data_IF_571487876856
#
_entry.id   IF_571487876856
#
_cell.length_a   1.000
_cell.length_b   1.000
_cell.length_c   1.000
_cell.angle_alpha   90.00
_cell.angle_beta   90.00
_cell.angle_gamma   90.00
#
_symmetry.space_group_name_H-M   'P 1'
#
loop_
_entity.id
_entity.type
_entity.pdbx_description
1 polymer ?
#
# COMPACT_ATOMS: atom_id res chain seq x y z
N UNK A 1 22.08 -21.40 -25.10
CA UNK A 1 20.33 -21.06 -24.65
C UNK A 1 20.94 -20.17 -24.00
N UNK A 2 19.84 -19.12 -24.13
CA UNK A 2 19.73 -18.20 -23.36
C UNK A 2 19.21 -18.52 -22.00
N UNK A 3 19.90 -17.86 -20.95
CA UNK A 3 19.73 -18.38 -19.27
C UNK A 3 18.48 -17.21 -19.73
N UNK A 4 16.77 -17.84 -18.93
CA UNK A 4 15.58 -17.31 -18.56
C UNK A 4 15.95 -16.63 -17.60
N UNK A 5 16.10 -15.01 -17.34
CA UNK A 5 15.95 -14.31 -16.37
C UNK A 5 15.07 -15.04 -15.20
N UNK A 6 15.93 -14.77 -14.01
CA UNK A 6 14.81 -15.64 -12.94
C UNK A 6 13.87 -14.28 -12.83
N UNK A 7 12.67 -14.66 -12.28
CA UNK A 7 11.44 -14.02 -12.35
C UNK A 7 11.54 -13.74 -10.85
N UNK A 8 11.26 -12.01 -10.92
CA UNK A 8 11.38 -11.48 -9.45
C UNK A 8 10.19 -12.09 -8.24
N UNK A 9 10.45 -12.38 -7.28
CA UNK A 9 9.92 -12.69 -6.45
C UNK A 9 10.03 -11.50 -5.10
N UNK A 10 9.11 -11.64 -4.52
CA UNK A 10 8.58 -11.31 -3.12
C UNK A 10 7.69 -11.44 -2.47
N UNK A 11 7.16 -11.51 -1.38
CA UNK A 11 6.28 -11.35 -0.45
C UNK A 11 5.16 -10.16 -0.18
N UNK A 12 6.01 -9.19 -0.84
CA UNK A 12 5.73 -8.05 -0.51
C UNK A 12 5.10 -7.44 -2.03
N UNK A 13 4.02 -6.84 -2.26
CA UNK A 13 3.66 -6.65 -3.84
C UNK A 13 2.75 -5.28 -3.93
N UNK A 14 3.06 -4.26 -4.31
CA UNK A 14 2.11 -3.02 -4.56
C UNK A 14 1.46 -2.18 -5.59
N UNK A 15 0.02 -2.27 -5.91
CA UNK A 15 -0.44 -2.53 -6.82
C UNK A 15 -1.49 -1.17 -6.93
N UNK A 16 -2.13 -0.97 -8.18
CA UNK A 16 -3.12 0.06 -8.21
C UNK A 16 -4.24 -0.43 -8.77
N UNK A 17 -5.68 0.10 -8.13
CA UNK A 17 -6.69 0.27 -8.52
C UNK A 17 -7.34 1.50 -8.87
N UNK A 18 -8.31 1.73 -10.10
CA UNK A 18 -9.01 3.04 -10.35
C UNK A 18 -10.43 3.48 -10.29
N UNK A 19 -10.99 3.99 -9.68
CA UNK A 19 -12.28 4.04 -9.58
C UNK A 19 -13.38 3.31 -10.65
N UNK A 20 -12.86 4.21 -11.97
CA UNK A 20 -13.90 3.72 -12.99
C UNK A 20 -14.11 2.60 -13.42
N UNK A 21 -12.81 1.58 -12.87
CA UNK A 21 -12.87 -0.15 -13.07
C UNK A 21 -12.94 -0.98 -12.30
N UNK A 22 -12.97 -0.89 -11.08
CA UNK A 22 -12.51 -1.83 -9.60
C UNK A 22 -13.63 -2.49 -9.59
N UNK A 23 -14.44 -3.63 -9.30
CA UNK A 23 -15.99 -3.41 -8.99
C UNK A 23 -16.48 -3.17 -7.59
N UNK A 24 -17.37 -2.74 -7.47
CA UNK A 24 -18.28 -2.14 -6.91
C UNK A 24 -17.88 -2.30 -5.15
N UNK A 25 -17.73 -3.91 -5.36
CA UNK A 25 -17.52 -4.68 -3.67
C UNK A 25 -15.67 -5.18 -3.79
N UNK A 26 -14.95 -4.23 -4.28
CA UNK A 26 -13.76 -5.21 -4.06
C UNK A 26 -13.15 -4.98 -2.78
N UNK A 27 -13.64 -4.36 -1.78
CA UNK A 27 -13.14 -4.42 -0.11
C UNK A 27 -13.41 -6.19 0.09
N UNK A 28 -15.07 -6.86 -0.45
CA UNK A 28 -14.93 -8.14 -0.02
C UNK A 28 -14.60 -9.39 -0.91
N UNK A 29 -14.29 -8.80 -2.08
CA UNK A 29 -13.14 -9.71 -2.63
C UNK A 29 -12.23 -9.43 -2.24
N UNK A 30 -11.07 -8.72 -2.16
CA UNK A 30 -9.94 -8.03 -1.35
C UNK A 30 -9.81 -9.38 -0.23
N UNK A 31 -10.93 -9.38 0.86
CA UNK A 31 -11.21 -10.08 1.94
C UNK A 31 -11.17 -11.56 1.63
N UNK A 32 -11.92 -12.45 0.68
CA UNK A 32 -12.13 -13.54 0.22
C UNK A 32 -10.48 -14.13 -0.42
N UNK A 33 -9.58 -13.13 -0.53
CA UNK A 33 -8.37 -13.39 -1.13
C UNK A 33 -7.13 -14.27 0.33
N UNK A 34 -7.65 -13.96 1.55
CA UNK A 34 -7.06 -14.32 2.56
C UNK A 34 -5.28 -13.89 2.86
N UNK A 35 -5.41 -12.91 2.20
CA UNK A 35 -4.20 -12.34 1.55
C UNK A 35 -4.03 -10.91 2.53
N UNK A 36 -3.46 -10.81 4.00
CA UNK A 36 -3.36 -9.38 4.29
C UNK A 36 -3.17 -8.03 3.43
N UNK A 37 -3.92 -7.35 3.56
CA UNK A 37 -3.68 -5.78 2.72
C UNK A 37 -3.84 -4.50 3.39
N UNK A 38 -3.35 -3.63 2.70
CA UNK A 38 -3.84 -2.09 2.86
C UNK A 38 -3.99 -1.79 1.65
N UNK A 39 -5.04 -0.48 1.91
CA UNK A 39 -5.09 0.57 0.31
C UNK A 39 -5.23 2.25 1.01
N UNK A 40 -4.92 3.13 0.29
CA UNK A 40 -4.31 4.70 0.43
C UNK A 40 -5.70 4.94 0.02
N UNK A 41 -5.95 5.93 1.03
CA UNK A 41 -7.06 6.79 0.63
C UNK A 41 -7.54 6.94 -1.42
N UNK A 42 -8.64 7.24 -1.36
CA UNK A 42 -8.41 7.77 -3.11
C UNK A 42 -8.16 8.92 -3.35
N UNK A 43 -6.49 8.79 -4.08
CA UNK A 43 -5.93 9.93 -4.82
C UNK A 43 -6.55 10.29 -5.75
N UNK A 44 -7.91 11.08 -5.75
CA UNK A 44 -8.55 12.41 -6.81
C UNK A 44 -7.91 13.68 -7.24
N UNK A 45 -7.05 14.23 -6.26
CA UNK A 45 -6.21 15.14 -6.30
C UNK A 45 -4.83 15.47 -6.98
N UNK A 46 -4.46 14.41 -7.24
CA UNK A 46 -3.02 13.76 -7.33
C UNK A 46 -2.98 14.93 -9.26
N UNK A 47 -2.14 15.66 -9.43
CA UNK A 47 -1.50 16.58 -10.61
C UNK A 47 -0.49 15.42 -10.99
N UNK A 48 -0.89 15.38 -12.79
CA UNK A 48 0.10 14.98 -13.70
C UNK A 48 1.59 16.39 -13.81
N UNK A 49 2.89 15.78 -13.65
CA UNK A 49 3.29 17.30 -13.45
C UNK A 49 3.76 17.70 -14.53
N UNK A 50 3.72 16.84 -15.76
CA UNK A 50 3.64 17.26 -17.29
C UNK A 50 2.76 17.68 -18.16
N UNK A 51 1.74 17.08 -17.91
CA UNK A 51 0.44 17.88 -18.19
C UNK A 51 -0.05 18.90 -17.85
N UNK A 52 -0.18 18.97 -16.54
CA UNK A 52 -1.01 19.62 -15.37
C UNK A 52 -1.91 18.93 -14.82
N UNK A 53 -2.51 18.27 -15.72
CA UNK A 53 -4.00 17.88 -15.61
C UNK A 53 -3.85 16.98 -14.40
N UNK A 54 -5.41 16.53 -13.54
CA UNK A 54 -5.43 16.12 -12.45
C UNK A 54 -5.21 14.17 -13.25
N UNK A 55 -4.72 13.55 -12.54
CA UNK A 55 -4.56 12.10 -12.63
C UNK A 55 -6.31 11.29 -12.31
N UNK A 56 -6.48 10.52 -13.19
CA UNK A 56 -7.48 9.26 -12.75
C UNK A 56 -7.19 9.16 -11.53
N UNK A 57 -9.03 8.89 -10.79
CA UNK A 57 -8.71 8.19 -9.05
C UNK A 57 -8.78 6.84 -9.20
N UNK A 58 -7.35 6.65 -8.24
CA UNK A 58 -7.03 6.02 -7.84
C UNK A 58 -6.66 5.23 -6.46
N UNK A 59 -6.16 4.15 -5.62
CA UNK A 59 -5.70 3.55 -4.68
C UNK A 59 -4.33 3.00 -4.71
N UNK A 60 -3.86 3.44 -4.02
CA UNK A 60 -2.53 2.31 -3.88
C UNK A 60 -2.79 1.20 -3.40
N UNK A 61 -2.24 -0.17 -3.57
CA UNK A 61 -2.50 -0.85 -2.38
C UNK A 61 -1.82 -1.73 -2.63
N UNK A 62 -1.21 -3.06 -1.51
CA UNK A 62 -0.07 -3.44 -0.76
C UNK A 62 -0.93 -4.97 -0.23
N UNK A 63 0.06 -5.76 -1.02
CA UNK A 63 -0.50 -7.45 -0.57
C UNK A 63 0.72 -7.93 -0.10
N UNK A 64 0.56 -8.40 1.62
CA UNK A 64 1.38 -8.80 2.15
C UNK A 64 1.49 -10.78 2.29
N UNK A 65 1.85 -11.29 1.57
CA UNK A 65 1.90 -12.34 1.49
C UNK A 65 2.83 -13.24 2.66
N UNK A 66 2.53 -14.35 3.11
CA UNK A 66 3.34 -15.58 3.76
C UNK A 66 4.57 -15.75 3.12
N UNK A 67 4.55 -16.10 1.75
CA UNK A 67 5.26 -16.89 1.01
C UNK A 67 5.51 -15.52 -0.41
N UNK A 68 6.84 -16.25 -0.85
CA UNK A 68 7.36 -15.57 -2.26
C UNK A 68 6.39 -15.78 -3.38
N UNK A 69 5.63 -14.29 -3.97
CA UNK A 69 5.07 -14.48 -5.16
C UNK A 69 5.89 -13.94 -6.16
N UNK A 70 5.95 -13.89 -7.51
CA UNK A 70 6.36 -13.57 -8.50
C UNK A 70 5.15 -12.79 -9.14
N UNK A 71 6.03 -11.90 -9.97
CA UNK A 71 5.61 -10.69 -10.36
C UNK A 71 4.24 -10.81 -11.05
N UNK A 72 4.23 -12.13 -11.90
CA UNK A 72 3.17 -12.90 -12.86
C UNK A 72 1.72 -13.68 -12.00
N UNK A 73 2.11 -13.94 -10.84
CA UNK A 73 1.03 -14.34 -9.96
C UNK A 73 0.33 -13.33 -9.28
N UNK A 74 0.72 -12.53 -8.86
CA UNK A 74 0.51 -10.99 -8.63
C UNK A 74 -0.47 -10.08 -9.47
N UNK A 75 0.34 -10.13 -10.16
CA UNK A 75 -0.11 -8.94 -11.69
C UNK A 75 -1.73 -9.90 -11.99
N UNK A 76 -1.73 -11.37 -12.19
CA UNK A 76 -3.16 -12.12 -12.73
C UNK A 76 -3.49 -11.92 -12.02
N UNK A 77 -3.51 -11.80 -10.71
CA UNK A 77 -4.49 -12.06 -9.33
C UNK A 77 -5.14 -10.66 -9.41
N UNK A 78 -4.77 -9.51 -9.69
CA UNK A 78 -5.21 -8.26 -9.50
C UNK A 78 -5.82 -7.82 -10.84
N UNK A 79 -5.04 -8.67 -12.04
CA UNK A 79 -6.33 -7.83 -13.29
C UNK A 79 -7.23 -8.90 -13.65
N UNK A 80 -7.49 -10.40 -12.63
CA UNK A 80 -8.66 -10.70 -12.45
C UNK A 80 -9.45 -10.72 -11.69
N UNK A 81 -9.26 -10.35 -10.73
CA UNK A 81 -9.93 -9.96 -9.50
C UNK A 81 -10.56 -8.53 -9.10
N UNK A 82 -9.80 -7.43 -9.29
CA UNK A 82 -10.15 -6.09 -9.16
C UNK A 82 -9.96 -5.73 -10.57
N UNK A 83 -9.82 -5.66 -11.81
CA UNK A 83 -9.88 -5.06 -13.01
C UNK A 83 -8.44 -4.40 -12.79
N UNK A 84 -7.76 -4.50 -12.81
CA UNK A 84 -6.42 -3.47 -12.26
C UNK A 84 -5.92 -3.89 -13.22
N UNK A 85 -4.97 -2.46 -13.40
CA UNK A 85 -3.74 -2.89 -14.17
C UNK A 85 -2.99 -3.58 -14.15
N UNK A 86 -1.87 -4.63 -15.09
CA UNK A 86 -1.46 -5.73 -14.41
C UNK A 86 0.16 -5.46 -14.22
N UNK A 87 0.47 -3.78 -14.11
CA UNK A 87 1.31 -3.56 -13.67
C UNK A 87 1.63 -3.77 -12.03
N UNK A 88 2.33 -4.37 -11.45
CA UNK A 88 2.63 -4.62 -9.97
C UNK A 88 4.44 -4.68 -9.49
N UNK A 89 4.13 -4.07 -8.28
CA UNK A 89 6.08 -3.22 -7.85
C UNK A 89 6.14 -4.07 -6.70
N UNK A 90 7.61 -4.75 -6.54
CA UNK A 90 7.96 -4.92 -4.91
C UNK A 90 8.13 -3.96 -4.19
N UNK A 91 7.86 -4.16 -2.54
CA UNK A 91 7.85 -3.29 -1.85
C UNK A 91 9.11 -3.12 -0.84
N UNK A 92 9.59 -2.54 -1.25
CA UNK A 92 11.27 -2.25 -1.00
C UNK A 92 11.17 -1.89 0.69
N UNK A 93 10.65 -0.90 1.20
CA UNK A 93 10.24 -0.51 2.33
C UNK A 93 8.69 -0.63 2.64
N UNK A 94 8.31 -1.07 3.51
CA UNK A 94 7.21 -0.94 3.67
C UNK A 94 6.75 0.44 4.44
N UNK A 95 8.06 1.01 5.42
CA UNK A 95 7.75 2.40 6.12
C UNK A 95 7.94 3.36 4.56
N UNK A 96 8.05 3.57 3.94
CA UNK A 96 8.46 4.60 2.56
C UNK A 96 7.08 4.31 1.99
N UNK A 97 6.97 3.13 1.58
CA UNK A 97 5.01 3.19 0.88
C UNK A 97 4.26 3.66 1.96
N UNK A 98 4.40 3.27 3.04
CA UNK A 98 3.27 4.09 4.18
C UNK A 98 3.29 5.71 4.14
N UNK A 99 4.38 6.28 4.19
CA UNK A 99 4.56 7.76 3.76
C UNK A 99 4.20 8.37 2.37
N UNK A 100 4.31 7.17 1.15
CA UNK A 100 4.06 7.61 -0.03
C UNK A 100 2.00 7.63 0.03
N UNK A 101 1.52 6.37 0.72
CA UNK A 101 0.25 6.70 0.67
C UNK A 101 -0.31 7.93 1.18
N UNK A 102 -0.19 8.34 2.11
CA UNK A 102 -0.60 9.88 2.58
C UNK A 102 0.35 11.25 1.98
N UNK A 103 1.10 11.04 1.06
CA UNK A 103 2.12 12.31 0.77
C UNK A 103 2.88 13.38 1.75
N UNK A 104 2.62 12.02 3.05
CA UNK A 104 3.09 12.88 4.22
C UNK A 104 4.41 13.97 4.03
N UNK A 105 5.60 13.31 3.39
CA UNK A 105 6.51 13.15 3.17
C UNK A 105 6.73 14.64 2.27
N UNK A 106 6.05 14.29 1.21
CA UNK A 106 6.14 15.72 0.03
C UNK A 106 4.85 16.56 0.03
N UNK A 107 5.93 18.00 0.24
CA UNK A 107 5.27 19.17 0.32
C UNK A 107 4.54 19.68 -1.21
N UNK A 108 5.60 19.08 -2.47
CA UNK A 108 4.57 19.61 -3.76
C UNK A 108 3.68 18.30 -4.34
N UNK A 109 2.87 17.35 -3.20
CA UNK A 109 1.49 16.45 -3.42
C UNK A 109 0.71 17.18 -2.34
N UNK A 110 -0.93 16.69 -3.16
CA UNK A 110 -1.82 17.05 -1.74
C UNK A 110 -1.79 15.85 -0.82
N UNK A 111 -1.63 16.19 0.59
CA UNK A 111 -1.69 15.28 1.69
C UNK A 111 -3.52 14.79 1.60
N UNK A 112 -2.97 13.50 2.19
CA UNK A 112 -4.66 12.31 2.66
C UNK A 112 -4.56 12.06 3.55
N UNK A 113 -5.81 11.82 4.52
CA UNK A 113 -5.92 11.60 5.57
C UNK A 113 -5.01 9.93 5.75
N UNK A 114 -4.82 9.98 7.02
CA UNK A 114 -4.15 8.56 7.51
C UNK A 114 -5.81 7.45 7.78
N UNK A 115 -6.88 8.21 8.63
CA UNK A 115 -8.18 7.34 9.11
C UNK A 115 -8.60 6.84 7.98
N UNK A 116 -8.68 7.58 6.37
CA UNK A 116 -9.35 7.06 5.42
C UNK A 116 -8.62 5.66 4.81
N UNK A 117 -7.44 5.39 5.45
CA UNK A 117 -6.46 3.77 5.16
C UNK A 117 -7.55 2.88 5.43
N UNK A 118 -8.08 2.12 4.11
CA UNK A 118 -8.51 0.62 4.52
C UNK A 118 -7.61 -0.19 4.24
N UNK A 119 -7.70 -1.90 5.13
CA UNK A 119 -7.10 -2.47 5.32
C UNK A 119 -8.04 -4.07 5.96
N UNK A 120 -7.49 -5.02 5.37
CA UNK A 120 -8.12 -6.49 5.64
C UNK A 120 -7.91 -7.20 5.73
N UNK A 121 -8.46 -8.59 5.63
CA UNK A 121 -7.81 -9.99 5.98
C UNK A 121 -6.24 -10.26 6.76
N UNK A 122 -6.90 -9.63 8.36
CA UNK A 122 -5.95 -9.75 9.35
C UNK A 122 -4.72 -8.72 9.15
N UNK A 123 -4.73 -7.75 8.62
CA UNK A 123 -3.37 -6.58 8.78
C UNK A 123 -3.84 -5.70 10.07
N UNK A 124 -2.97 -5.92 10.58
CA UNK A 124 -2.93 -5.27 11.91
C UNK A 124 -2.34 -3.33 11.55
N UNK A 125 -3.86 -2.76 11.36
CA UNK A 125 -2.76 -1.22 10.79
C UNK A 125 -2.58 -0.61 12.06
N UNK A 126 -3.21 -1.02 12.88
CA UNK A 126 -2.34 -0.01 14.22
C UNK A 126 -1.48 -0.33 14.73
N UNK A 127 -0.71 -1.02 14.91
CA UNK A 127 0.61 -1.71 15.14
C UNK A 127 1.58 -1.46 13.58
N UNK A 128 1.02 -1.50 12.92
CA UNK A 128 1.89 -1.04 11.52
C UNK A 128 1.91 0.60 11.40
N UNK A 129 0.93 0.98 11.50
CA UNK A 129 0.84 2.84 12.27
C UNK A 129 2.04 3.61 12.98
N UNK A 130 2.05 2.55 14.55
CA UNK A 130 2.40 3.00 15.56
C UNK A 130 4.05 2.28 15.09
N UNK A 131 4.51 1.19 14.63
CA UNK A 131 6.07 1.35 14.71
C UNK A 131 6.83 1.48 13.16
N UNK A 132 6.20 2.44 12.34
CA UNK A 132 6.04 3.27 11.16
C UNK A 132 6.13 5.03 11.75
N UNK A 133 5.26 5.25 12.74
CA UNK A 133 5.47 6.50 13.52
C UNK A 133 6.62 7.04 14.69
N UNK A 134 7.08 7.31 13.78
CA UNK A 134 8.76 8.17 14.71
C UNK A 134 8.25 9.01 15.97
N UNK A 135 6.94 9.38 15.82
CA UNK A 135 6.02 10.91 17.03
C UNK A 135 5.90 9.75 17.68
N UNK A 136 5.11 8.68 17.49
CA UNK A 136 4.89 7.94 18.39
C UNK A 136 5.43 7.13 19.30
N UNK A 137 7.00 6.22 18.46
CA UNK A 137 8.05 5.73 19.10
C UNK A 137 8.46 7.03 20.28
N UNK A 138 8.80 7.82 19.81
CA UNK A 138 9.06 9.26 20.60
C UNK A 138 8.36 9.38 21.95
N UNK A 139 6.83 8.90 21.70
CA UNK A 139 6.25 9.80 22.95
C UNK A 139 6.27 8.74 23.67
N UNK A 140 6.17 7.34 22.95
CA UNK A 140 6.36 6.26 23.58
C UNK A 140 7.81 6.26 25.14
N UNK A 141 8.69 6.73 24.06
CA UNK A 141 10.10 6.92 24.97
C UNK A 141 10.48 7.77 26.04
N UNK A 142 9.70 8.70 25.68
CA UNK A 142 9.95 9.94 26.77
C UNK A 142 8.41 9.78 27.74
N UNK A 143 7.76 8.76 27.64
CA UNK A 143 6.59 8.27 28.81
C UNK A 143 7.31 7.10 29.93
N UNK A 144 7.88 6.30 28.89
CA UNK A 144 8.90 5.25 29.27
C UNK A 144 9.89 5.66 30.41
N UNK A 145 10.95 6.59 29.82
CA UNK A 145 11.85 7.69 30.58
C UNK A 145 10.89 8.41 31.82
N UNK A 146 10.12 8.92 31.41
CA UNK A 146 9.48 10.03 32.47
C UNK A 146 9.03 8.72 33.97
N UNK A 147 8.73 7.55 33.44
CA UNK A 147 8.23 6.57 34.22
C UNK A 147 8.89 5.89 35.22
N UNK A 148 10.12 5.94 34.92
CA UNK A 148 11.11 5.23 35.50
C UNK A 148 11.42 3.68 35.16
N UNK A 149 10.53 3.43 34.05
CA UNK A 149 10.73 1.87 34.11
C UNK A 149 11.58 1.46 32.94
N UNK A 150 12.29 0.82 33.41
CA UNK A 150 13.90 0.35 33.35
C UNK A 150 13.12 -1.03 32.36
#
# INVERSE_FOLDING_TARGET
MKQKKKEQRSNKWAFLIYQESVPEDYLNLLEELHVPFILSPWHDKDVNRTTGEFKKPHKHGVFFFESLKSYSQVSELISDKLNSPEHVEVVMSPKGMYDYFTHAENPEKTPYNIEDIESGAGFELDKFLAENNEDLLNQVYEVMRDSGIK
#
